data_IF_755300506303
#
_entry.id   IF_755300506303
#
_cell.length_a   1.000
_cell.length_b   1.000
_cell.length_c   1.000
_cell.angle_alpha   90.00
_cell.angle_beta   90.00
_cell.angle_gamma   90.00
#
_symmetry.space_group_name_H-M   'P 1'
#
loop_
_entity.id
_entity.type
_entity.pdbx_description
1 polymer ?
#
# COMPACT_ATOMS: atom_id res chain seq x y z
N UNK A 1 13.23 16.09 -1.75
CA UNK A 1 12.94 15.29 -2.86
C UNK A 1 11.70 14.63 -1.95
N UNK A 2 10.40 14.19 -2.15
CA UNK A 2 9.24 13.03 -1.82
C UNK A 2 9.99 12.18 -2.24
N UNK A 3 9.92 10.93 -1.05
CA UNK A 3 9.80 9.38 -1.45
C UNK A 3 8.54 8.75 -1.28
N UNK A 4 8.26 8.29 -2.27
CA UNK A 4 7.17 7.60 -2.59
C UNK A 4 7.01 5.67 -2.08
N UNK A 5 5.88 4.72 -1.70
CA UNK A 5 5.58 4.33 -1.30
C UNK A 5 5.04 3.66 -2.67
N UNK A 6 5.52 2.47 -3.14
CA UNK A 6 4.41 2.31 -4.55
C UNK A 6 4.04 0.36 -4.37
N UNK A 7 2.96 0.50 -4.40
CA UNK A 7 1.96 -1.24 -4.10
C UNK A 7 1.27 -1.23 -4.81
N UNK A 8 1.12 -2.44 -6.03
CA UNK A 8 0.76 -3.29 -6.37
C UNK A 8 0.25 -4.63 -6.41
N UNK A 9 -0.71 -5.27 -6.73
CA UNK A 9 -1.13 -6.48 -6.45
C UNK A 9 -1.90 -7.07 -7.77
N UNK A 10 -1.49 -8.29 -8.33
CA UNK A 10 -1.83 -9.28 -9.29
C UNK A 10 -2.40 -10.61 -9.19
N UNK A 11 -3.17 -10.94 -9.71
CA UNK A 11 -3.49 -12.66 -9.17
C UNK A 11 -4.77 -12.26 -10.63
N UNK A 12 -4.68 -14.12 -11.42
CA UNK A 12 -5.53 -14.14 -12.03
C UNK A 12 -7.41 -13.99 -11.92
N UNK A 13 -8.10 -14.10 -10.91
CA UNK A 13 -8.92 -13.75 -10.51
C UNK A 13 -9.20 -11.91 -10.33
N UNK A 14 -10.04 -11.58 -11.04
CA UNK A 14 -10.21 -10.64 -11.10
C UNK A 14 -10.71 -10.00 -9.26
N UNK A 15 -10.50 -9.04 -9.27
CA UNK A 15 -11.13 -8.09 -7.59
C UNK A 15 -12.78 -8.53 -7.98
N UNK A 16 -13.58 -8.62 -6.72
CA UNK A 16 -14.75 -8.79 -6.43
C UNK A 16 -15.27 -7.04 -5.59
N UNK A 17 -16.35 -6.83 -6.14
CA UNK A 17 -16.27 -5.40 -5.59
C UNK A 17 -16.62 -5.76 -4.18
N UNK A 18 -17.23 -6.43 -3.20
CA UNK A 18 -16.84 -6.93 -1.77
C UNK A 18 -15.82 -6.67 -1.55
N UNK A 19 -14.69 -7.36 -2.26
CA UNK A 19 -13.33 -6.61 -1.50
C UNK A 19 -12.85 -5.57 -2.27
N UNK A 20 -12.89 -4.59 -3.03
CA UNK A 20 -12.72 -3.29 -3.45
C UNK A 20 -13.28 -2.12 -2.24
N UNK A 21 -14.41 -2.65 -2.44
CA UNK A 21 -15.20 -1.75 -0.88
C UNK A 21 -14.58 -1.91 0.41
N UNK A 22 -14.09 -3.47 0.81
CA UNK A 22 -13.33 -3.61 2.16
C UNK A 22 -12.18 -2.54 1.62
N UNK A 23 -11.34 -2.86 0.35
CA UNK A 23 -9.91 -2.00 0.41
C UNK A 23 -10.04 -0.61 0.82
N UNK A 24 -11.24 -0.02 0.41
CA UNK A 24 -12.08 0.80 0.32
C UNK A 24 -11.79 1.57 1.60
N UNK A 25 -12.52 0.92 2.43
CA UNK A 25 -13.05 1.01 4.19
C UNK A 25 -11.62 1.75 4.48
N UNK A 26 -10.83 0.41 4.40
CA UNK A 26 -9.69 0.39 5.06
C UNK A 26 -8.70 1.56 4.97
N UNK A 27 -8.24 1.64 3.72
CA UNK A 27 -8.04 2.89 3.62
C UNK A 27 -8.15 4.37 4.22
N UNK A 28 -9.82 4.56 3.41
CA UNK A 28 -10.27 5.71 4.28
C UNK A 28 -10.26 5.59 5.96
N UNK A 29 -10.08 4.46 6.31
CA UNK A 29 -9.79 4.49 7.59
C UNK A 29 -8.21 4.60 8.39
N UNK A 30 -7.60 4.52 7.74
CA UNK A 30 -6.01 4.76 8.25
C UNK A 30 -6.09 6.21 7.91
N UNK A 31 -6.60 6.83 6.84
CA UNK A 31 -6.31 8.30 6.33
C UNK A 31 -7.03 8.61 7.52
N UNK A 32 -8.34 8.77 8.04
CA UNK A 32 -9.12 9.21 9.00
C UNK A 32 -8.54 9.23 10.70
N UNK A 33 -7.65 8.07 10.59
CA UNK A 33 -6.91 7.89 12.03
C UNK A 33 -5.80 8.64 11.51
N UNK A 34 -5.06 8.98 10.60
CA UNK A 34 -3.68 9.13 10.57
C UNK A 34 -3.30 9.86 12.09
N UNK A 35 -2.12 10.22 12.65
CA UNK A 35 -1.50 10.34 13.46
C UNK A 35 -0.39 11.18 13.58
N UNK A 36 -0.10 11.55 12.48
CA UNK A 36 1.04 12.60 11.74
C UNK A 36 0.28 14.13 11.39
N UNK A 37 -0.97 14.27 11.55
CA UNK A 37 -1.43 15.87 11.51
C UNK A 37 -0.56 16.31 10.19
N UNK A 38 0.19 17.33 9.49
CA UNK A 38 0.46 18.03 8.74
C UNK A 38 1.31 17.49 7.56
N UNK A 39 1.69 16.44 7.59
CA UNK A 39 2.80 15.43 7.38
C UNK A 39 1.60 14.75 6.25
N UNK A 40 0.47 14.61 6.39
CA UNK A 40 -0.38 13.68 5.34
C UNK A 40 -0.30 14.00 4.29
N UNK A 41 0.25 12.87 3.39
CA UNK A 41 -0.21 13.06 1.82
C UNK A 41 -1.32 11.76 0.98
N UNK A 42 -2.00 11.40 1.82
CA UNK A 42 -2.87 10.33 1.96
C UNK A 42 -2.66 8.92 1.04
N UNK A 43 -3.48 7.60 1.67
CA UNK A 43 -3.22 6.93 0.49
C UNK A 43 -3.92 6.66 -0.46
N UNK A 44 -3.35 6.34 -1.74
CA UNK A 44 -4.01 6.72 -2.82
C UNK A 44 -3.91 4.86 -3.62
N UNK A 45 -4.98 4.54 -3.85
CA UNK A 45 -5.55 3.80 -4.88
C UNK A 45 -5.95 3.93 -5.83
N UNK A 46 -5.37 3.66 -7.60
CA UNK A 46 -5.61 3.65 -8.45
C UNK A 46 -7.23 3.72 -9.45
N UNK A 47 -7.74 3.98 -9.92
CA UNK A 47 -8.85 3.25 -10.57
C UNK A 47 -7.70 2.65 -12.03
N UNK A 48 -8.49 1.66 -11.96
CA UNK A 48 -7.12 -0.10 -12.60
C UNK A 48 -8.37 0.27 -13.92
N UNK A 49 -9.76 0.74 -13.78
CA UNK A 49 -10.82 0.98 -15.26
C UNK A 49 -10.00 1.48 -16.30
N UNK A 50 -9.23 2.54 -16.50
CA UNK A 50 -8.06 2.92 -17.03
C UNK A 50 -6.44 2.72 -17.61
N UNK A 51 -6.87 0.92 -16.79
CA UNK A 51 -5.50 0.11 -17.28
C UNK A 51 -5.74 -0.91 -17.74
N UNK A 52 -5.95 -0.88 -18.85
CA UNK A 52 -6.84 -2.31 -19.69
C UNK A 52 -5.60 -3.17 -20.42
N UNK A 53 -3.65 -2.53 -20.26
CA UNK A 53 -3.49 -3.52 -21.05
C UNK A 53 -2.51 -4.70 -19.76
N UNK A 54 -2.88 -4.48 -18.44
CA UNK A 54 -2.35 -5.16 -17.81
C UNK A 54 -3.61 -6.36 -16.80
N UNK A 55 -4.21 -7.29 -17.93
CA UNK A 55 -5.11 -8.16 -16.77
C UNK A 55 -5.16 -8.49 -15.90
N UNK A 56 -4.09 -9.11 -14.72
CA UNK A 56 -3.71 -9.72 -13.64
C UNK A 56 -3.60 -8.62 -12.35
N UNK A 57 -3.61 -6.69 -12.84
CA UNK A 57 -3.94 -6.02 -11.68
C UNK A 57 -4.87 -6.34 -10.90
N UNK A 58 -5.19 -6.56 -9.93
CA UNK A 58 -6.38 -5.88 -9.18
C UNK A 58 -6.06 -5.19 -8.37
N UNK A 59 -5.11 -4.54 -7.69
CA UNK A 59 -4.81 -2.92 -7.48
C UNK A 59 -3.40 -2.51 -7.38
N UNK A 60 -3.61 -1.16 -7.96
CA UNK A 60 -2.12 -0.64 -7.92
C UNK A 60 -2.41 0.88 -7.00
N UNK A 61 -1.28 1.18 -6.78
CA UNK A 61 -1.53 2.47 -5.62
C UNK A 61 -0.35 3.14 -5.73
N UNK A 62 0.01 4.33 -4.69
CA UNK A 62 0.99 5.14 -4.29
C UNK A 62 1.00 5.60 -2.91
N UNK A 63 1.72 6.02 -2.04
CA UNK A 63 1.67 7.05 -1.09
C UNK A 63 2.57 7.66 -0.92
N UNK A 64 2.72 9.22 -0.45
CA UNK A 64 3.89 9.87 -0.42
C UNK A 64 4.45 10.10 0.67
N UNK A 65 5.70 9.86 1.32
CA UNK A 65 6.50 9.69 2.30
C UNK A 65 7.43 11.09 2.34
N UNK A 66 7.23 11.75 3.83
CA UNK A 66 8.05 13.15 4.04
C UNK A 66 9.27 12.83 3.91
N UNK A 67 10.18 13.76 3.59
CA UNK A 67 11.28 13.61 3.03
C UNK A 67 12.09 15.01 3.99
N UNK A 68 11.73 15.72 4.40
CA UNK A 68 12.05 16.64 5.19
C UNK A 68 12.21 17.16 6.53
N UNK A 69 11.75 15.55 7.25
CA UNK A 69 11.68 15.18 8.35
C UNK A 69 12.75 14.04 9.37
N UNK A 70 12.73 13.85 10.43
CA UNK A 70 13.96 13.08 10.60
C UNK A 70 13.31 11.54 10.32
N UNK A 71 14.54 10.92 10.17
CA UNK A 71 14.20 9.98 9.46
C UNK A 71 13.20 8.76 10.47
N UNK A 72 13.54 8.67 11.96
CA UNK A 72 12.59 7.80 12.84
C UNK A 72 11.09 8.26 12.53
N UNK A 73 10.52 9.32 12.15
CA UNK A 73 9.25 9.89 11.77
C UNK A 73 9.04 9.60 10.63
N UNK A 74 9.90 9.37 9.47
CA UNK A 74 9.32 9.10 8.14
C UNK A 74 9.50 7.38 8.58
N UNK A 75 10.28 6.53 9.34
CA UNK A 75 10.03 5.35 9.29
C UNK A 75 8.76 5.21 10.08
N UNK A 76 8.27 5.61 11.31
CA UNK A 76 6.82 5.22 11.83
C UNK A 76 5.77 6.04 10.72
N UNK A 77 5.88 6.81 9.97
CA UNK A 77 4.58 7.14 8.76
C UNK A 77 4.73 6.06 8.10
N UNK A 78 5.55 5.15 7.25
CA UNK A 78 6.11 3.92 6.78
C UNK A 78 5.00 3.18 6.92
N UNK A 79 5.30 2.99 8.56
CA UNK A 79 5.27 1.81 9.08
C UNK A 79 3.40 1.91 9.47
N UNK A 80 3.25 2.88 9.34
CA UNK A 80 1.37 3.21 9.44
C UNK A 80 1.29 2.73 7.98
N UNK A 81 1.41 2.77 6.54
CA UNK A 81 0.75 2.63 5.78
C UNK A 81 1.27 1.25 5.35
N UNK A 82 2.36 0.81 5.90
CA UNK A 82 2.85 -0.90 5.77
C UNK A 82 1.63 -1.72 6.34
N UNK A 83 0.95 -1.02 7.57
CA UNK A 83 -0.08 -1.52 8.40
C UNK A 83 -1.56 -1.73 7.83
N UNK A 84 -1.57 -0.62 7.01
CA UNK A 84 -2.84 -0.42 5.87
C UNK A 84 -2.70 -1.52 5.01
N UNK A 85 -1.41 -2.04 4.18
CA UNK A 85 -1.42 -2.66 3.26
C UNK A 85 -1.37 -4.27 3.75
N UNK A 86 -1.23 -4.74 5.45
CA UNK A 86 -1.14 -5.70 5.89
C UNK A 86 -2.88 -6.04 6.12
N UNK A 87 -3.47 -5.12 5.85
CA UNK A 87 -5.08 -5.56 6.17
C UNK A 87 -5.45 -5.81 4.65
N UNK A 88 -4.97 -4.87 3.71
CA UNK A 88 -5.65 -5.10 2.48
C UNK A 88 -4.96 -6.23 2.05
N UNK A 89 -3.81 -6.93 2.19
CA UNK A 89 -3.49 -8.55 2.09
C UNK A 89 -4.09 -9.15 2.06
N UNK A 90 -5.26 -9.07 3.30
CA UNK A 90 -6.09 -10.05 3.99
C UNK A 90 -7.52 -10.02 3.34
N UNK A 91 -7.70 -9.00 2.80
CA UNK A 91 -8.77 -8.80 1.70
C UNK A 91 -8.91 -9.72 0.54
N UNK A 92 -7.54 -9.45 -0.20
CA UNK A 92 -6.91 -10.05 -1.69
C UNK A 92 -6.56 -11.45 -1.44
N UNK A 93 -6.80 -12.09 -1.11
CA UNK A 93 -6.63 -13.82 -0.90
C UNK A 93 -6.15 -13.89 -2.32
N UNK A 94 -4.65 -14.75 -1.98
CA UNK A 94 -3.88 -15.17 -2.87
C UNK A 94 -2.86 -14.37 -4.20
N UNK A 95 -3.23 -13.01 -3.97
CA UNK A 95 -2.35 -12.10 -4.83
C UNK A 95 -0.82 -12.08 -4.07
N UNK A 96 -0.51 -11.66 -5.66
CA UNK A 96 1.20 -11.51 -5.85
C UNK A 96 1.53 -9.61 -5.37
N UNK A 97 1.88 -9.54 -4.33
CA UNK A 97 2.28 -8.14 -3.83
C UNK A 97 3.55 -8.02 -4.41
N UNK A 98 4.01 -6.81 -5.19
CA UNK A 98 4.83 -5.95 -5.23
C UNK A 98 4.96 -4.54 -4.64
N UNK A 99 5.89 -4.52 -3.75
CA UNK A 99 5.82 -2.88 -3.06
C UNK A 99 7.47 -2.73 -2.91
N UNK A 100 7.25 -0.92 -2.98
CA UNK A 100 8.70 -0.85 -2.91
C UNK A 100 8.67 0.68 -2.68
N UNK A 101 9.58 1.42 -2.25
CA UNK A 101 10.33 2.34 -1.75
C UNK A 101 10.78 2.95 -3.33
N UNK A 102 11.30 4.39 -3.83
CA UNK A 102 12.28 3.97 -4.99
C UNK A 102 13.26 3.36 -5.68
N UNK A 103 14.27 2.78 -4.25
CA UNK A 103 15.25 1.90 -4.64
C UNK A 103 15.08 0.82 -3.94
N UNK A 104 14.12 0.56 -3.05
CA UNK A 104 14.56 -0.28 -1.83
C UNK A 104 12.81 -1.10 -2.10
N UNK A 105 13.43 -2.47 -2.49
CA UNK A 105 11.71 -3.68 -2.25
C UNK A 105 11.38 -4.09 -1.06
N UNK A 106 10.05 -4.40 -0.69
CA UNK A 106 9.69 -5.18 0.51
C UNK A 106 9.17 -6.34 -0.22
N UNK A 107 9.30 -7.33 0.86
CA UNK A 107 8.89 -8.59 0.76
C UNK A 107 7.44 -8.74 1.93
N UNK A 108 6.47 -10.32 1.41
CA UNK A 108 5.76 -10.08 2.49
C UNK A 108 6.47 -11.25 3.07
N UNK A 109 6.24 -11.75 4.25
CA UNK A 109 6.74 -12.55 5.50
C UNK A 109 4.94 -13.36 5.60
N UNK A 110 5.24 -14.28 5.61
CA UNK A 110 3.71 -15.10 5.83
C UNK A 110 4.03 -15.47 7.13
N UNK A 111 5.37 -15.75 7.97
CA UNK A 111 5.06 -16.18 9.45
C UNK A 111 4.85 -14.84 10.27
N UNK A 112 5.17 -13.82 9.99
CA UNK A 112 5.15 -12.72 10.63
C UNK A 112 3.92 -11.67 10.61
N UNK A 113 3.27 -11.82 8.99
CA UNK A 113 2.49 -11.32 8.32
C UNK A 113 2.76 -10.06 8.32
N UNK A 114 3.93 -9.46 7.93
CA UNK A 114 4.21 -8.33 7.45
C UNK A 114 5.23 -8.48 6.43
N UNK A 115 5.13 -7.13 5.88
CA UNK A 115 6.18 -6.23 4.89
C UNK A 115 7.38 -6.29 5.51
N UNK A 116 8.38 -6.47 4.92
CA UNK A 116 10.15 -6.39 5.61
C UNK A 116 10.56 -5.54 4.50
N UNK A 117 11.77 -4.56 4.46
CA UNK A 117 12.89 -4.96 3.68
C UNK A 117 13.26 -5.62 3.24
N UNK A 118 13.46 -5.72 1.39
CA UNK A 118 14.24 -6.84 1.45
C UNK A 118 15.83 -6.39 0.64
N UNK A 119 17.01 -6.86 1.60
CA UNK A 119 17.78 -5.96 1.62
C UNK A 119 19.11 -7.64 1.70
#
# INVERSE_FOLDING_TARGET
MSVSLYYTARRPQPITLQEQNRCDEIAKCYDEQYPFGELYEGFCIYDLKNFRDENDIILDGSTKLPSDVDEELCLNILDWWLKCLQEIVDVLIGAQWNVHLDDMNFKWSKEEHCFFPDV
#
